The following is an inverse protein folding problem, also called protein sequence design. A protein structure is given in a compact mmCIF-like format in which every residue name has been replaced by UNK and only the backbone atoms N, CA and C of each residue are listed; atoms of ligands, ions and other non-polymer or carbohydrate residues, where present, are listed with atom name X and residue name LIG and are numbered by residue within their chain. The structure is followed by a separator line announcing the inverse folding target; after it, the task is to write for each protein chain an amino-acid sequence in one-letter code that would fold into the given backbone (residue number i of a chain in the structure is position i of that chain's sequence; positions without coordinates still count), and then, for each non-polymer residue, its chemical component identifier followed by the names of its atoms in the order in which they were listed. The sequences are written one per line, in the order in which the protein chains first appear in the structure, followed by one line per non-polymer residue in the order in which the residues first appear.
data_IF_862024766086
#
_entry.id   IF_862024766086
#
_cell.length_a   1.000
_cell.length_b   1.000
_cell.length_c   1.000
_cell.angle_alpha   90.00
_cell.angle_beta   90.00
_cell.angle_gamma   90.00
#
_symmetry.space_group_name_H-M   'P 1'
#
loop_
_entity.id
_entity.type
_entity.pdbx_description
1 polymer ?
#
# COMPACT_ATOMS: atom_id res chain seq x y z
N UNK A 1 10.15 -4.74 -27.71
CA UNK A 1 10.15 -4.66 -26.49
C UNK A 1 11.03 -3.28 -25.93
N UNK A 2 10.12 -2.66 -24.62
CA UNK A 2 10.49 -1.29 -24.88
C UNK A 2 11.63 -1.51 -23.79
N UNK A 3 12.15 -0.10 -24.08
CA UNK A 3 13.72 0.32 -23.20
C UNK A 3 13.37 0.26 -21.82
N UNK A 4 14.45 0.31 -20.98
CA UNK A 4 14.27 0.04 -19.82
C UNK A 4 13.54 1.60 -19.14
N UNK A 5 13.77 2.46 -19.83
CA UNK A 5 13.61 4.24 -19.59
C UNK A 5 12.15 4.05 -20.03
N UNK A 6 11.41 3.17 -20.43
CA UNK A 6 10.16 3.41 -21.30
C UNK A 6 9.43 2.87 -20.30
N UNK A 7 9.55 2.36 -19.37
CA UNK A 7 8.53 1.32 -19.12
C UNK A 7 7.71 1.78 -17.73
N UNK A 8 8.54 3.09 -16.83
CA UNK A 8 7.86 4.09 -16.14
C UNK A 8 6.67 4.86 -16.76
N UNK A 9 7.13 5.21 -17.63
CA UNK A 9 5.94 6.27 -18.09
C UNK A 9 4.80 5.61 -18.83
N UNK A 10 5.14 3.94 -19.54
CA UNK A 10 4.24 3.20 -20.31
C UNK A 10 3.34 2.53 -18.48
N UNK A 11 3.74 2.10 -17.45
CA UNK A 11 2.94 1.66 -16.21
C UNK A 11 2.15 2.86 -15.85
N UNK A 12 2.69 4.17 -15.86
CA UNK A 12 2.14 5.30 -15.24
C UNK A 12 0.65 5.22 -15.98
N UNK A 13 0.97 5.80 -17.65
CA UNK A 13 -0.06 5.63 -18.30
C UNK A 13 -1.41 4.53 -18.11
N UNK A 14 -0.66 3.49 -18.15
CA UNK A 14 -2.11 1.90 -18.07
C UNK A 14 -3.04 2.14 -16.91
N UNK A 15 -2.14 2.65 -15.63
CA UNK A 15 -2.51 3.10 -14.47
C UNK A 15 -3.85 3.49 -14.47
N UNK A 16 -3.58 4.73 -15.06
CA UNK A 16 -4.41 6.00 -15.06
C UNK A 16 -5.26 5.35 -16.14
N UNK A 17 -5.29 4.62 -17.08
CA UNK A 17 -6.32 4.54 -17.65
C UNK A 17 -7.24 3.27 -17.27
N UNK A 18 -6.86 2.67 -16.26
CA UNK A 18 -7.44 1.68 -15.15
C UNK A 18 -8.05 2.25 -14.23
N UNK A 19 -8.03 3.39 -14.19
CA UNK A 19 -8.96 4.16 -13.04
C UNK A 19 -8.05 4.36 -11.69
N UNK A 20 -6.63 4.59 -11.26
CA UNK A 20 -6.14 4.72 -10.47
C UNK A 20 -5.39 5.89 -10.33
N UNK A 21 -5.63 6.80 -9.53
CA UNK A 21 -5.56 7.94 -9.30
C UNK A 21 -4.13 8.39 -9.18
N UNK A 22 -3.28 7.29 -9.05
CA UNK A 22 -2.03 7.61 -8.79
C UNK A 22 -1.00 6.73 -8.85
N UNK A 23 0.10 6.33 -9.78
CA UNK A 23 0.82 5.28 -9.65
C UNK A 23 2.84 5.96 -9.41
N UNK A 24 2.67 5.43 -8.49
CA UNK A 24 4.37 5.42 -7.94
C UNK A 24 5.11 4.44 -8.21
N UNK A 25 6.69 4.53 -8.62
CA UNK A 25 7.56 3.16 -8.50
C UNK A 25 8.51 3.98 -7.80
N UNK A 26 8.78 3.10 -6.91
CA UNK A 26 9.95 2.81 -5.75
C UNK A 26 11.15 1.50 -6.38
N UNK A 27 12.35 1.96 -5.95
CA UNK A 27 13.36 0.63 -6.07
C UNK A 27 12.99 -0.13 -4.84
N UNK A 28 13.32 -1.84 -5.19
CA UNK A 28 12.99 -2.68 -4.26
C UNK A 28 14.19 -2.85 -3.74
N UNK A 29 14.59 -2.07 -2.60
CA UNK A 29 15.28 -2.51 -1.73
C UNK A 29 15.13 -2.69 -0.24
N UNK A 30 16.29 -2.59 0.53
CA UNK A 30 16.07 -2.87 2.23
C UNK A 30 15.78 -1.16 2.62
N UNK A 31 14.89 -1.48 3.29
CA UNK A 31 14.08 0.00 4.53
C UNK A 31 14.59 0.41 5.29
N UNK A 32 16.23 0.66 4.88
CA UNK A 32 17.06 0.95 6.48
C UNK A 32 16.55 2.00 7.02
N UNK A 33 15.41 3.03 6.80
CA UNK A 33 15.20 4.32 7.58
C UNK A 33 14.27 3.50 8.50
N UNK A 34 12.85 3.11 7.94
CA UNK A 34 12.01 2.19 8.46
C UNK A 34 12.45 0.95 9.19
N UNK A 35 13.50 0.30 8.97
CA UNK A 35 13.89 -0.97 10.13
C UNK A 35 14.33 -0.35 11.59
N UNK A 36 14.79 0.38 11.92
CA UNK A 36 14.94 0.98 13.66
C UNK A 36 13.20 1.37 13.69
N UNK A 37 12.29 1.56 13.19
CA UNK A 37 10.95 2.47 13.37
C UNK A 37 10.16 1.32 14.04
N UNK A 38 10.17 0.43 13.03
CA UNK A 38 9.52 -0.97 12.81
C UNK A 38 9.92 -1.54 14.20
N UNK A 39 10.90 -2.02 14.46
CA UNK A 39 11.47 -2.76 15.63
C UNK A 39 11.43 -1.83 16.98
N UNK A 40 11.52 -0.34 17.00
CA UNK A 40 10.92 0.34 18.30
C UNK A 40 9.42 0.06 18.16
N UNK A 41 8.53 0.00 16.91
CA UNK A 41 7.39 0.05 17.57
C UNK A 41 6.74 -1.46 17.90
N UNK A 42 7.57 -2.73 17.11
CA UNK A 42 7.19 -3.39 18.41
C UNK A 42 7.55 -4.05 19.34
N UNK A 43 8.64 -3.51 19.54
CA UNK A 43 9.44 -3.53 21.29
C UNK A 43 8.44 -3.24 22.21
N UNK A 44 8.10 -1.83 21.61
CA UNK A 44 7.08 -1.30 22.42
C UNK A 44 5.11 -1.49 22.61
N UNK A 45 5.10 -3.20 21.72
CA UNK A 45 3.65 -3.30 22.13
C UNK A 45 2.68 -2.89 21.30
N UNK A 46 3.17 -1.81 20.15
CA UNK A 46 2.09 -0.90 19.67
C UNK A 46 1.47 -1.43 18.37
N UNK A 47 1.73 -2.69 18.32
CA UNK A 47 0.74 -3.33 17.67
C UNK A 47 -0.33 -3.94 18.17
N UNK A 48 -0.85 -4.16 19.79
CA UNK A 48 -1.80 -4.59 20.17
C UNK A 48 -1.95 -6.25 20.02
N UNK A 49 -3.30 -6.19 19.31
CA UNK A 49 -3.36 -8.07 19.29
C UNK A 49 -2.92 -8.41 17.64
N UNK A 50 -2.26 -7.57 17.05
CA UNK A 50 -1.65 -8.00 16.11
C UNK A 50 -0.37 -8.76 15.96
N UNK A 51 -0.15 -10.10 16.53
CA UNK A 51 0.79 -10.45 16.57
C UNK A 51 1.22 -10.71 15.18
N UNK A 52 1.15 -11.11 13.93
CA UNK A 52 1.43 -11.64 13.05
C UNK A 52 2.27 -10.02 12.10
N UNK A 53 2.24 -9.27 13.24
CA UNK A 53 2.98 -7.76 12.82
C UNK A 53 4.43 -8.64 13.16
N UNK A 54 4.77 -9.03 14.37
CA UNK A 54 6.20 -9.80 14.29
C UNK A 54 6.32 -10.69 13.35
N UNK A 55 5.64 -11.77 12.93
CA UNK A 55 5.89 -12.63 12.01
C UNK A 55 7.04 -12.10 10.97
N UNK A 56 8.04 -12.65 10.13
CA UNK A 56 8.67 -12.13 8.67
C UNK A 56 8.91 -11.28 8.94
N UNK A 57 9.96 -10.12 9.94
CA UNK A 57 10.11 -9.00 10.23
C UNK A 57 11.31 -8.68 8.78
N UNK A 58 12.38 -9.71 8.42
CA UNK A 58 12.98 -9.43 7.82
C UNK A 58 12.55 -8.84 5.70
N UNK A 59 11.19 -10.32 5.72
CA UNK A 59 10.54 -9.62 4.46
C UNK A 59 9.71 -8.25 4.29
N UNK A 60 9.46 -7.89 5.95
CA UNK A 60 8.24 -6.78 5.66
C UNK A 60 9.46 -5.19 5.07
N UNK A 61 10.63 -5.38 5.09
CA UNK A 61 11.84 -4.71 5.53
C UNK A 61 12.53 -4.84 3.88
N UNK A 62 12.83 -5.86 3.19
CA UNK A 62 13.05 -6.30 1.79
C UNK A 62 12.36 -7.03 1.11
N UNK A 63 11.25 -6.48 0.38
CA UNK A 63 10.93 -6.63 -0.75
C UNK A 63 11.20 -7.60 -2.03
N UNK A 64 12.72 -7.48 -1.72
CA UNK A 64 13.54 -8.91 -2.66
C UNK A 64 13.28 -10.24 -1.69
N UNK A 65 13.25 -10.16 -0.65
CA UNK A 65 12.75 -11.18 0.12
C UNK A 65 11.21 -12.05 -0.29
N UNK A 66 10.05 -11.70 -0.88
CA UNK A 66 9.24 -12.04 -0.95
C UNK A 66 9.37 -12.31 -2.46
N UNK A 67 9.88 -11.78 -3.39
CA UNK A 67 10.09 -12.00 -4.81
C UNK A 67 11.04 -12.17 -5.72
N UNK A 68 11.73 -13.52 -5.66
CA UNK A 68 12.94 -13.02 -6.14
C UNK A 68 13.52 -12.63 -7.53
N UNK A 69 14.37 -11.98 -7.56
CA UNK A 69 15.01 -10.96 -8.17
C UNK A 69 13.99 -9.57 -8.70
N UNK A 70 13.28 -9.38 -7.60
CA UNK A 70 12.91 -7.95 -7.88
C UNK A 70 13.55 -6.79 -7.49
N UNK A 71 12.97 -5.73 -8.86
CA UNK A 71 14.27 -4.55 -8.57
C UNK A 71 12.99 -3.24 -8.44
N UNK A 72 11.77 -3.06 -8.62
CA UNK A 72 10.79 -2.17 -8.17
C UNK A 72 9.66 -2.97 -7.90
N UNK A 73 9.35 -1.19 -6.86
CA UNK A 73 7.66 -1.79 -6.16
C UNK A 73 6.79 -0.48 -6.96
N UNK A 74 5.78 -1.14 -7.77
CA UNK A 74 4.59 -0.13 -7.96
C UNK A 74 3.75 -0.03 -7.29
N UNK A 75 3.31 1.10 -6.73
CA UNK A 75 2.08 1.42 -5.86
C UNK A 75 1.25 2.04 -6.30
N UNK A 76 -0.18 1.86 -6.35
CA UNK A 76 -1.48 2.52 -6.80
C UNK A 76 -2.04 3.14 -5.74
N UNK A 77 -2.82 4.32 -6.34
CA UNK A 77 -3.52 4.84 -5.10
C UNK A 77 -5.17 4.93 -5.75
N UNK A 78 -6.13 4.40 -4.83
CA UNK A 78 -7.56 4.85 -5.35
C UNK A 78 -8.11 5.47 -4.48
N UNK A 79 -9.47 6.35 -4.88
CA UNK A 79 -10.44 6.97 -3.92
C UNK A 79 -11.35 6.35 -3.84
N UNK A 80 -11.21 6.14 -2.30
CA UNK A 80 -12.59 5.33 -1.67
C UNK A 80 -13.15 6.03 -1.14
N UNK A 81 -13.12 7.57 -1.41
CA UNK A 81 -14.42 8.20 -0.47
C UNK A 81 -15.70 8.36 -1.41
N UNK A 82 -16.38 8.01 -0.43
CA UNK A 82 -18.34 7.81 -0.96
C UNK A 82 -18.82 9.48 -1.75
N UNK A 83 -19.00 9.31 -2.59
CA UNK A 83 -19.67 10.83 -3.02
C UNK A 83 -21.36 10.67 -1.98
N UNK A 84 -21.50 12.48 -2.35
CA UNK A 84 -22.45 12.87 -0.88
C UNK A 84 -23.76 11.56 -0.63
N UNK A 85 -24.59 11.36 -1.79
CA UNK A 85 -25.28 10.52 -1.72
C UNK A 85 -25.51 9.42 -1.08
N UNK A 86 -23.98 8.35 -1.29
CA UNK A 86 -23.64 7.22 -0.58
C UNK A 86 -23.10 7.74 0.87
N UNK A 87 -23.26 8.28 1.40
CA UNK A 87 -22.87 9.18 2.63
C UNK A 87 -24.01 8.87 3.46
N UNK A 88 -23.49 8.21 4.92
CA UNK A 88 -24.53 8.12 6.10
C UNK A 88 -25.67 9.20 6.22
N UNK A 89 -26.52 9.70 6.67
CA UNK A 89 -27.17 10.30 7.66
C UNK A 89 -26.42 10.72 8.93
N UNK A 90 -26.51 12.07 9.05
CA UNK A 90 -26.00 12.75 10.25
C UNK A 90 -26.14 12.03 11.82
N UNK A 91 -28.11 11.53 11.38
CA UNK A 91 -28.68 11.18 12.65
C UNK A 91 -28.40 9.37 12.66
N UNK A 92 -27.50 8.76 12.24
CA UNK A 92 -26.93 7.75 12.55
C UNK A 92 -25.70 6.85 12.75
N UNK A 93 -25.36 5.91 13.16
CA UNK A 93 -24.13 5.30 13.68
C UNK A 93 -23.58 5.27 12.64
N UNK A 94 -21.96 6.02 12.59
CA UNK A 94 -21.37 5.84 11.59
C UNK A 94 -20.40 4.47 11.45
N UNK A 95 -20.35 4.06 10.59
CA UNK A 95 -19.03 3.36 9.69
C UNK A 95 -17.88 3.68 9.42
N UNK A 96 -16.85 3.45 9.34
CA UNK A 96 -15.39 4.12 8.87
C UNK A 96 -15.72 3.94 7.05
N UNK A 97 -15.17 5.09 6.48
CA UNK A 97 -15.29 4.88 5.14
C UNK A 97 -14.85 3.90 3.75
N UNK A 98 -13.91 3.35 4.54
CA UNK A 98 -13.30 2.36 3.99
C UNK A 98 -14.28 0.57 3.71
N UNK A 99 -14.60 0.81 4.12
CA UNK A 99 -15.78 -0.22 4.93
C UNK A 99 -17.53 -0.13 3.80
N UNK A 100 -17.57 1.03 3.06
CA UNK A 100 -18.09 1.23 2.06
C UNK A 100 -18.00 0.59 1.06
N UNK A 101 -19.87 0.11 0.24
CA UNK A 101 -19.53 -0.09 -0.57
C UNK A 101 -18.67 -2.20 -0.87
N UNK A 102 -17.60 -1.63 -1.83
CA UNK A 102 -17.24 -3.37 -2.26
C UNK A 102 -16.09 -3.31 -1.35
N UNK A 103 -15.79 -4.56 -1.01
CA UNK A 103 -14.52 -4.89 -0.25
C UNK A 103 -13.25 -4.34 -1.04
N UNK A 104 -12.74 -3.50 -0.84
CA UNK A 104 -11.66 -3.42 -1.44
C UNK A 104 -9.95 -4.16 -1.49
N UNK A 105 -10.02 -5.19 -0.97
CA UNK A 105 -9.48 -6.67 -1.74
C UNK A 105 -9.94 -7.09 -2.65
#
# INVERSE_FOLDING_TARGET
MLLHAEWTPYIKRRAAELGFMACGISKAEFLEEEAPRLENWLKKGMHGKMAWMENHFDKRLDPRLLVDGAKSVISLLLNYYPPAEAQQPDDTLKISKYAYGRDYH
#
